data_IF_793050628363
#
_entry.id   IF_793050628363
#
_cell.length_a   1.000
_cell.length_b   1.000
_cell.length_c   1.000
_cell.angle_alpha   90.00
_cell.angle_beta   90.00
_cell.angle_gamma   90.00
#
_symmetry.space_group_name_H-M   'P 1'
#
loop_
_entity.id
_entity.type
_entity.pdbx_description
1 polymer ?
#
# COMPACT_ATOMS: atom_id res chain seq x y z
N UNK A 1 30.51 -16.94 20.14
CA UNK A 1 30.74 -15.83 18.38
C UNK A 1 29.91 -16.61 17.25
N UNK A 2 28.44 -16.25 17.22
CA UNK A 2 27.43 -16.89 16.45
C UNK A 2 28.70 -16.84 14.79
N UNK A 3 28.09 -18.23 14.18
CA UNK A 3 29.35 -18.18 13.08
C UNK A 3 28.46 -17.60 11.88
N UNK A 4 28.52 -16.81 11.44
CA UNK A 4 27.67 -16.39 9.77
C UNK A 4 28.07 -17.24 8.50
N UNK A 5 27.13 -17.80 8.14
CA UNK A 5 27.31 -18.75 6.85
C UNK A 5 26.36 -17.65 5.23
N UNK A 6 27.35 -17.85 4.28
CA UNK A 6 26.53 -17.15 2.86
C UNK A 6 25.71 -18.27 2.39
N UNK A 7 24.75 -17.26 2.14
CA UNK A 7 23.49 -18.03 1.76
C UNK A 7 23.50 -17.45 0.04
N UNK A 8 23.30 -18.21 -0.90
CA UNK A 8 23.01 -17.79 -1.88
C UNK A 8 21.74 -18.48 -2.82
N UNK A 9 20.85 -17.38 -3.00
CA UNK A 9 19.37 -18.08 -4.04
C UNK A 9 19.91 -18.16 -5.32
N UNK A 10 19.35 -18.83 -6.02
CA UNK A 10 19.25 -19.61 -7.67
C UNK A 10 18.12 -19.84 -7.98
N UNK A 11 17.21 -18.81 -9.26
CA UNK A 11 18.14 -18.35 -9.92
C UNK A 11 18.41 -16.83 -9.86
N UNK A 12 17.77 -16.39 -8.80
CA UNK A 12 17.98 -14.67 -8.35
C UNK A 12 19.25 -14.21 -8.53
N UNK A 13 20.12 -14.92 -7.55
CA UNK A 13 21.85 -14.53 -7.51
C UNK A 13 21.55 -13.76 -6.36
N UNK A 14 20.60 -13.69 -5.64
CA UNK A 14 20.30 -12.70 -4.43
C UNK A 14 21.38 -13.80 -3.25
N UNK A 15 22.43 -13.32 -2.51
CA UNK A 15 23.09 -13.48 -1.50
C UNK A 15 22.88 -12.45 -0.23
N UNK A 16 23.29 -13.22 1.14
CA UNK A 16 23.81 -12.81 2.10
C UNK A 16 24.38 -13.81 2.74
N UNK A 17 24.73 -12.85 4.49
CA UNK A 17 25.34 -13.93 5.09
C UNK A 17 24.11 -13.90 6.85
N UNK A 18 24.29 -15.21 7.21
CA UNK A 18 22.84 -15.42 8.14
C UNK A 18 23.81 -16.40 9.36
N UNK A 19 23.36 -15.58 10.58
CA UNK A 19 23.40 -16.72 11.34
C UNK A 19 23.07 -18.32 11.63
N UNK A 20 23.75 -19.05 12.16
CA UNK A 20 23.95 -20.64 12.43
C UNK A 20 22.21 -20.97 12.93
N UNK A 21 21.41 -21.52 12.08
CA UNK A 21 19.96 -22.12 12.96
C UNK A 21 19.24 -20.96 12.15
N UNK A 22 19.70 -19.92 11.64
CA UNK A 22 18.64 -19.39 10.63
C UNK A 22 17.45 -20.00 9.58
N UNK A 23 16.13 -20.27 9.81
CA UNK A 23 15.50 -20.78 8.22
C UNK A 23 15.60 -20.28 7.22
N UNK A 24 15.57 -21.26 5.69
CA UNK A 24 15.97 -20.62 4.78
C UNK A 24 15.08 -19.52 4.25
N UNK A 25 13.79 -20.10 4.60
CA UNK A 25 12.82 -19.10 4.33
C UNK A 25 12.78 -17.00 4.86
N UNK A 26 13.43 -17.64 6.12
CA UNK A 26 13.45 -15.98 6.94
C UNK A 26 15.12 -15.59 5.88
N UNK A 27 15.86 -16.34 5.18
CA UNK A 27 16.85 -15.31 4.52
C UNK A 27 16.52 -14.93 3.11
N UNK A 28 15.40 -15.97 2.64
CA UNK A 28 15.01 -15.43 1.67
C UNK A 28 13.77 -14.65 1.45
N UNK A 29 13.28 -14.27 2.75
CA UNK A 29 12.78 -12.99 2.99
C UNK A 29 13.55 -11.72 3.10
N UNK A 30 14.49 -11.77 4.10
CA UNK A 30 15.46 -10.87 4.20
C UNK A 30 16.02 -10.26 3.05
N UNK A 31 16.63 -10.83 2.06
CA UNK A 31 17.14 -10.94 0.77
C UNK A 31 16.11 -10.24 -0.34
N UNK A 32 14.73 -10.59 0.00
CA UNK A 32 13.38 -10.16 -1.03
C UNK A 32 13.49 -11.62 -2.08
N UNK A 33 14.00 -12.83 -1.90
CA UNK A 33 13.84 -13.54 -2.69
C UNK A 33 12.03 -14.55 -3.12
N UNK A 34 12.06 -14.47 -3.87
CA UNK A 34 10.83 -14.71 -4.20
C UNK A 34 10.50 -16.47 -3.89
N UNK A 35 9.92 -16.64 -2.57
CA UNK A 35 9.89 -18.08 -2.27
C UNK A 35 8.73 -18.12 -1.07
N UNK A 36 7.83 -19.05 -2.12
CA UNK A 36 6.46 -19.12 -1.29
C UNK A 36 5.82 -19.63 -0.36
N UNK A 37 4.98 -19.20 0.86
CA UNK A 37 4.96 -19.65 1.84
C UNK A 37 3.71 -19.33 2.98
N UNK A 38 2.12 -19.81 2.18
CA UNK A 38 0.89 -19.97 2.26
C UNK A 38 0.75 -20.00 4.00
N UNK A 39 1.01 -21.24 4.50
CA UNK A 39 1.21 -21.13 6.29
C UNK A 39 2.16 -20.12 7.09
N UNK A 40 2.45 -19.41 6.59
CA UNK A 40 3.29 -18.24 7.85
C UNK A 40 4.73 -19.43 8.34
N UNK A 41 5.29 -20.21 7.31
CA UNK A 41 6.40 -20.75 8.59
C UNK A 41 6.28 -22.40 9.09
N UNK A 42 4.53 -22.55 8.96
CA UNK A 42 4.12 -23.76 10.05
C UNK A 42 4.55 -24.98 9.23
N UNK A 43 5.18 -25.28 8.08
CA UNK A 43 5.67 -26.59 7.45
C UNK A 43 4.40 -27.24 7.04
N UNK A 44 2.92 -27.07 6.62
CA UNK A 44 2.25 -27.71 6.27
C UNK A 44 1.49 -27.49 4.95
N UNK A 45 1.86 -26.52 4.29
CA UNK A 45 1.82 -25.90 2.40
C UNK A 45 2.81 -26.35 1.72
N UNK A 46 3.72 -26.95 1.81
CA UNK A 46 4.82 -26.88 1.29
C UNK A 46 5.41 -26.19 0.08
N UNK A 47 4.80 -24.95 0.00
CA UNK A 47 5.02 -24.13 -1.21
C UNK A 47 6.12 -23.58 -0.72
N UNK A 48 6.98 -23.57 0.16
CA UNK A 48 8.60 -23.20 0.46
C UNK A 48 9.17 -24.24 0.00
N UNK A 49 8.86 -25.14 -0.81
CA UNK A 49 10.18 -25.93 -1.33
C UNK A 49 11.44 -25.28 -2.08
N UNK A 50 12.88 -26.08 -1.72
CA UNK A 50 13.88 -25.67 -2.00
C UNK A 50 14.99 -26.97 -2.12
N UNK A 51 15.64 -26.66 -3.42
CA UNK A 51 16.50 -27.75 -3.75
C UNK A 51 18.60 -27.07 -3.20
N UNK A 52 18.55 -27.46 -2.19
CA UNK A 52 19.76 -27.51 -1.68
C UNK A 52 20.84 -27.91 -2.21
N UNK A 53 21.67 -27.37 -3.21
CA UNK A 53 23.15 -27.81 -3.80
C UNK A 53 23.99 -27.66 -3.37
N UNK A 54 25.20 -28.93 -3.34
CA UNK A 54 25.93 -29.44 -2.68
C UNK A 54 27.28 -29.77 -3.58
N UNK A 55 28.51 -29.29 -3.26
CA UNK A 55 29.83 -29.41 -4.20
C UNK A 55 30.39 -28.40 -4.69
N UNK A 56 30.84 -27.88 -5.56
CA UNK A 56 31.41 -26.55 -5.84
C UNK A 56 31.03 -26.09 -6.91
N UNK A 57 30.55 -25.05 -6.68
CA UNK A 57 29.85 -23.80 -7.83
C UNK A 57 30.34 -22.61 -7.81
N UNK A 58 31.70 -22.91 -8.59
CA UNK A 58 32.72 -22.15 -9.23
C UNK A 58 32.12 -20.96 -9.71
N UNK A 59 31.32 -20.49 -10.26
CA UNK A 59 30.49 -19.38 -10.84
C UNK A 59 30.64 -18.36 -9.66
N UNK A 60 30.25 -19.20 -8.75
CA UNK A 60 29.81 -18.20 -7.34
C UNK A 60 31.06 -18.08 -6.55
N UNK A 61 31.84 -18.64 -6.83
CA UNK A 61 32.71 -19.03 -5.76
C UNK A 61 32.39 -19.69 -4.23
N UNK A 62 31.34 -20.62 -4.68
CA UNK A 62 31.25 -20.93 -3.37
C UNK A 62 31.46 -22.68 -3.42
N UNK A 63 32.10 -23.59 -2.34
CA UNK A 63 32.01 -24.57 -2.07
C UNK A 63 31.11 -24.93 -1.34
N UNK A 64 29.99 -25.55 -1.21
CA UNK A 64 28.76 -26.03 0.17
C UNK A 64 28.97 -27.54 0.53
N UNK A 65 29.43 -27.71 1.62
CA UNK A 65 29.85 -29.03 2.36
C UNK A 65 28.58 -29.76 2.73
N UNK A 66 28.39 -31.16 2.74
CA UNK A 66 27.50 -32.11 2.94
C UNK A 66 27.04 -31.43 4.67
N UNK A 67 25.96 -31.40 4.98
CA UNK A 67 25.43 -30.79 6.34
C UNK A 67 25.58 -29.26 6.83
N UNK A 68 25.86 -28.69 5.34
CA UNK A 68 25.51 -26.79 5.46
C UNK A 68 23.44 -27.14 5.85
N UNK A 69 23.45 -27.45 5.97
CA UNK A 69 21.66 -27.52 6.30
C UNK A 69 21.80 -28.48 7.16
N UNK A 70 20.65 -28.31 8.46
CA UNK A 70 20.02 -28.99 9.38
C UNK A 70 19.28 -30.13 8.85
N UNK A 71 19.92 -31.21 9.86
CA UNK A 71 19.06 -32.47 9.64
C UNK A 71 17.73 -32.77 9.46
N UNK A 72 17.09 -33.21 8.93
CA UNK A 72 15.70 -33.40 8.37
C UNK A 72 14.77 -33.75 10.27
N UNK A 73 14.26 -33.01 10.37
CA UNK A 73 12.89 -32.59 11.43
C UNK A 73 11.74 -33.43 11.43
N UNK A 74 10.99 -33.84 12.37
CA UNK A 74 9.78 -34.19 12.15
C UNK A 74 8.52 -33.85 11.63
N UNK A 75 8.65 -32.39 11.83
CA UNK A 75 7.70 -31.80 10.87
C UNK A 75 7.76 -31.86 8.95
N UNK A 76 9.17 -31.90 8.73
CA UNK A 76 9.34 -32.53 7.13
C UNK A 76 9.02 -34.07 7.16
N UNK A 77 9.56 -34.64 8.32
CA UNK A 77 9.29 -36.14 8.08
C UNK A 77 8.02 -36.29 7.89
N UNK A 78 7.20 -35.95 8.70
CA UNK A 78 5.33 -35.96 8.76
C UNK A 78 4.94 -35.75 7.42
N UNK A 79 5.74 -34.50 7.09
CA UNK A 79 5.13 -33.74 5.55
C UNK A 79 5.16 -34.82 4.04
N UNK A 80 6.95 -35.31 4.35
CA UNK A 80 6.86 -36.19 3.51
C UNK A 80 6.18 -37.47 3.57
N UNK A 81 5.95 -37.87 4.64
CA UNK A 81 5.18 -39.40 4.81
C UNK A 81 3.71 -39.32 4.41
N UNK A 82 2.66 -38.13 4.82
CA UNK A 82 1.46 -37.95 4.28
C UNK A 82 0.98 -37.36 3.24
N UNK A 83 2.14 -36.27 2.34
CA UNK A 83 1.75 -35.94 1.43
C UNK A 83 2.33 -35.90 -0.04
N UNK A 84 4.27 -36.54 0.45
CA UNK A 84 5.01 -36.84 -0.37
C UNK A 84 5.74 -35.18 -0.68
N UNK A 85 7.19 -35.62 -0.85
CA UNK A 85 8.21 -34.16 -1.12
C UNK A 85 9.10 -34.93 -1.77
N UNK A 86 9.24 -34.28 -3.37
CA UNK A 86 9.81 -34.59 -4.16
C UNK A 86 11.42 -34.56 -3.75
N UNK A 87 12.30 -35.65 -4.28
CA UNK A 87 13.33 -36.45 -3.62
C UNK A 87 14.82 -35.32 -3.62
N UNK A 88 15.35 -35.00 -2.94
CA UNK A 88 16.50 -34.32 -2.81
C UNK A 88 15.45 -32.21 -2.41
N UNK A 89 14.67 -32.23 -2.22
CA UNK A 89 13.70 -31.13 -1.52
C UNK A 89 13.67 -31.17 0.10
N UNK A 90 13.92 -29.71 0.44
CA UNK A 90 13.48 -29.66 1.90
C UNK A 90 12.27 -28.62 1.74
N UNK A 91 11.88 -28.25 3.23
CA UNK A 91 10.89 -27.11 3.43
C UNK A 91 11.71 -26.01 3.46
N UNK A 92 11.95 -25.20 3.04
CA UNK A 92 12.84 -23.98 3.34
C UNK A 92 12.50 -23.11 4.56
N UNK A 93 11.27 -23.47 5.30
CA UNK A 93 10.88 -23.08 6.54
C UNK A 93 11.29 -23.63 7.46
N UNK A 94 11.47 -24.80 7.35
CA UNK A 94 12.16 -26.24 8.71
C UNK A 94 13.46 -26.32 8.36
N UNK A 95 14.05 -26.25 7.20
CA UNK A 95 15.72 -26.94 6.85
C UNK A 95 16.22 -25.11 7.43
N UNK A 96 17.10 -25.11 8.05
CA UNK A 96 17.89 -23.91 9.06
C UNK A 96 19.53 -23.64 8.16
N UNK A 97 20.12 -22.58 8.20
CA UNK A 97 21.70 -22.62 7.90
C UNK A 97 22.65 -23.54 9.40
N UNK A 98 23.45 -23.72 7.93
CA UNK A 98 24.64 -24.84 9.14
C UNK A 98 26.08 -24.39 8.67
N UNK A 99 26.08 -23.66 7.53
CA UNK A 99 27.33 -23.71 6.29
C UNK A 99 27.03 -23.12 5.39
N UNK A 100 27.70 -22.36 4.40
CA UNK A 100 27.56 -21.99 3.26
C UNK A 100 26.81 -22.94 2.84
N UNK A 101 25.79 -22.45 1.92
CA UNK A 101 24.89 -22.89 1.05
C UNK A 101 24.27 -22.19 -0.04
N UNK A 102 24.07 -23.33 -1.48
CA UNK A 102 23.87 -22.65 -2.46
C UNK A 102 22.09 -23.18 -2.58
N UNK A 103 21.29 -22.45 -2.59
CA UNK A 103 19.72 -22.86 -2.42
C UNK A 103 18.76 -22.78 -4.01
N UNK A 104 18.69 -23.73 -4.94
CA UNK A 104 17.99 -23.50 -5.88
C UNK A 104 16.29 -23.15 -5.50
N UNK A 105 15.91 -22.16 -5.83
CA UNK A 105 13.99 -22.14 -5.64
C UNK A 105 13.50 -22.36 -6.98
N UNK A 106 13.01 -23.74 -7.06
CA UNK A 106 12.39 -24.23 -7.63
C UNK A 106 10.94 -23.54 -8.57
N UNK A 107 10.77 -23.09 -9.80
CA UNK A 107 9.63 -22.75 -10.17
C UNK A 107 8.28 -22.58 -9.77
N UNK A 108 7.75 -23.63 -8.99
CA UNK A 108 6.76 -23.86 -8.59
C UNK A 108 6.58 -23.15 -7.20
N UNK A 109 7.78 -23.07 -6.60
CA UNK A 109 7.53 -21.96 -5.11
C UNK A 109 8.49 -20.83 -5.13
N UNK A 110 8.28 -20.55 -6.66
CA UNK A 110 8.37 -19.11 -6.58
C UNK A 110 6.91 -18.57 -6.69
N UNK A 111 7.08 -16.90 -6.08
CA UNK A 111 5.69 -16.10 -6.74
C UNK A 111 5.54 -15.73 -8.17
N UNK A 112 4.82 -16.55 -8.54
CA UNK A 112 4.47 -16.24 -9.82
C UNK A 112 3.75 -14.92 -10.04
N UNK A 113 5.03 -13.96 -10.93
CA UNK A 113 4.59 -12.68 -11.39
C UNK A 113 3.58 -12.66 -12.05
N UNK A 114 2.37 -12.61 -11.48
CA UNK A 114 1.00 -12.09 -12.20
C UNK A 114 0.89 -10.17 -12.72
N UNK A 115 0.75 -10.48 -14.18
CA UNK A 115 0.76 -8.67 -14.57
C UNK A 115 -0.82 -8.54 -14.42
N UNK A 116 -0.51 -7.79 -13.52
CA UNK A 116 -2.02 -6.90 -12.87
C UNK A 116 -2.08 -5.84 -13.88
N UNK A 117 -3.64 -5.87 -14.73
CA UNK A 117 -4.15 -5.20 -15.29
C UNK A 117 -5.99 -5.10 -15.04
N UNK A 118 -5.50 -4.80 -13.85
CA UNK A 118 -7.01 -3.75 -13.22
C UNK A 118 -7.40 -2.18 -14.55
N UNK A 119 -8.51 -3.03 -15.33
CA UNK A 119 -8.65 -1.84 -15.74
C UNK A 119 -9.92 -0.81 -15.18
N UNK A 120 -9.74 0.62 -15.26
CA UNK A 120 -10.24 1.87 -14.24
C UNK A 120 -11.65 1.40 -16.03
N UNK A 121 -12.83 1.05 -15.17
CA UNK A 121 -14.37 1.49 -15.82
C UNK A 121 -14.24 3.06 -15.71
N UNK A 122 -14.83 3.86 -16.86
CA UNK A 122 -15.76 4.90 -16.95
C UNK A 122 -16.66 5.26 -16.08
N UNK A 123 -17.20 5.19 -15.02
CA UNK A 123 -18.28 6.02 -14.91
C UNK A 123 -18.77 7.10 -15.24
N UNK A 124 -19.93 7.40 -15.67
CA UNK A 124 -21.08 9.23 -15.05
C UNK A 124 -20.90 9.23 -13.61
N UNK A 125 -20.12 9.48 -13.35
CA UNK A 125 -19.72 11.08 -11.78
C UNK A 125 -19.94 12.09 -11.78
N UNK A 126 -20.85 12.56 -11.33
CA UNK A 126 -20.32 14.11 -10.75
C UNK A 126 -19.21 14.46 -9.96
N UNK A 127 -18.45 14.89 -10.96
CA UNK A 127 -17.00 15.45 -10.81
C UNK A 127 -17.14 16.55 -9.10
N UNK A 128 -16.45 16.40 -7.91
CA UNK A 128 -16.03 16.44 -7.09
C UNK A 128 -15.00 16.64 -6.39
N UNK A 129 -14.23 17.22 -6.63
CA UNK A 129 -12.23 16.54 -5.86
C UNK A 129 -12.41 17.66 -4.86
N UNK A 130 -11.60 16.71 -3.95
CA UNK A 130 -11.41 17.44 -2.64
C UNK A 130 -10.23 18.36 -2.82
N UNK A 131 -9.45 18.10 -3.77
CA UNK A 131 -8.88 19.33 -3.80
C UNK A 131 -8.69 19.88 -5.16
N UNK A 132 -9.06 21.53 -4.79
CA UNK A 132 -9.37 22.43 -6.19
C UNK A 132 -8.59 23.46 -6.59
N UNK A 133 -7.96 24.14 -7.73
CA UNK A 133 -7.64 25.15 -7.90
C UNK A 133 -8.09 26.42 -8.00
N UNK A 134 -7.98 27.26 -7.53
CA UNK A 134 -8.58 28.67 -7.19
C UNK A 134 -7.32 30.20 -8.12
N UNK A 135 -7.69 30.62 -8.75
CA UNK A 135 -6.94 31.59 -9.70
C UNK A 135 -7.39 32.77 -8.47
N UNK A 136 -7.20 33.77 -7.63
CA UNK A 136 -7.21 35.13 -7.52
C UNK A 136 -6.32 36.12 -7.46
N UNK A 137 -6.50 37.41 -7.42
CA UNK A 137 -5.71 38.49 -6.97
C UNK A 137 -5.97 38.68 -5.67
N UNK A 138 -4.85 39.55 -4.94
CA UNK A 138 -3.93 39.52 -4.21
C UNK A 138 -4.18 41.66 -3.94
N UNK A 139 -4.84 41.95 -2.66
CA UNK A 139 -4.28 43.17 -2.48
C UNK A 139 -3.33 43.30 -2.26
N UNK A 140 -2.15 44.05 -3.04
CA UNK A 140 -0.84 44.89 -2.33
C UNK A 140 -0.56 45.06 -1.54
N UNK A 141 0.13 45.23 -0.33
CA UNK A 141 0.30 45.99 0.92
C UNK A 141 0.68 47.10 0.95
N UNK A 142 -0.03 47.80 1.60
CA UNK A 142 0.16 49.56 1.44
C UNK A 142 0.36 50.12 3.14
N UNK A 143 0.58 51.22 3.51
CA UNK A 143 1.09 51.40 4.66
C UNK A 143 -0.02 51.86 5.00
N UNK A 144 -1.02 51.80 4.80
CA UNK A 144 -2.72 52.22 5.67
C UNK A 144 -3.55 50.62 5.78
N UNK A 145 -3.01 49.79 5.28
CA UNK A 145 -3.36 48.16 5.39
C UNK A 145 -2.25 47.51 5.58
N UNK A 146 -1.84 47.75 7.16
CA UNK A 146 -1.03 46.44 7.64
C UNK A 146 -1.27 45.41 7.89
N UNK A 147 -2.57 44.49 6.73
CA UNK A 147 -2.56 43.20 6.76
C UNK A 147 -1.65 42.15 6.38
N UNK A 148 -1.30 41.15 7.44
CA UNK A 148 -0.63 39.78 6.51
C UNK A 148 -0.43 39.68 5.53
N UNK A 149 0.21 39.11 4.87
CA UNK A 149 -0.19 38.58 3.16
C UNK A 149 -0.83 36.59 3.09
N UNK A 150 -1.15 36.60 4.74
CA UNK A 150 -2.07 35.52 4.43
C UNK A 150 -3.33 35.96 4.60
N UNK A 151 -3.37 36.98 5.09
CA UNK A 151 -4.77 37.35 5.95
C UNK A 151 -5.53 38.27 4.39
N UNK A 152 -4.39 38.79 3.54
CA UNK A 152 -5.20 39.15 2.34
C UNK A 152 -5.39 37.95 1.19
N UNK A 153 -4.09 37.15 1.03
CA UNK A 153 -4.58 35.60 0.29
C UNK A 153 -5.98 34.91 0.74
N UNK A 154 -6.25 34.70 2.04
CA UNK A 154 -7.67 34.51 3.02
C UNK A 154 -8.79 35.55 2.11
N UNK A 155 -8.87 36.82 2.30
CA UNK A 155 -9.76 37.60 2.17
C UNK A 155 -10.23 38.04 0.17
N UNK A 156 -8.95 37.44 -0.16
CA UNK A 156 -9.13 37.10 -1.53
C UNK A 156 -10.25 36.33 -2.44
N UNK A 157 -9.89 34.79 -1.64
CA UNK A 157 -10.46 33.78 -1.65
C UNK A 157 -11.69 33.90 -1.16
N UNK A 158 -12.21 34.47 -0.30
CA UNK A 158 -13.31 34.78 0.91
C UNK A 158 -14.36 35.43 -0.11
N UNK A 159 -13.66 36.44 -1.00
CA UNK A 159 -14.54 37.85 -1.53
C UNK A 159 -14.31 37.25 -3.33
N UNK A 160 -13.83 36.38 -3.96
CA UNK A 160 -13.52 35.98 -4.76
C UNK A 160 -14.45 34.98 -5.64
N UNK A 161 -14.08 33.95 -4.75
CA UNK A 161 -14.39 32.95 -4.18
C UNK A 161 -15.37 32.09 -3.39
N UNK A 162 -16.29 32.67 -2.37
CA UNK A 162 -17.05 32.35 -1.19
C UNK A 162 -16.82 31.37 -0.57
N UNK A 163 -15.56 30.98 -0.18
CA UNK A 163 -14.58 29.89 0.32
C UNK A 163 -14.48 30.53 1.97
N UNK A 164 -15.22 29.96 3.16
CA UNK A 164 -15.35 30.61 3.81
C UNK A 164 -14.24 29.47 5.38
N UNK A 165 -13.79 30.45 6.15
CA UNK A 165 -12.84 29.81 7.51
C UNK A 165 -11.59 29.10 6.79
N UNK A 166 -11.12 29.46 5.65
CA UNK A 166 -9.92 29.30 5.34
C UNK A 166 -8.79 29.11 5.78
N UNK A 167 -7.83 27.78 6.11
CA UNK A 167 -6.92 27.48 6.63
C UNK A 167 -5.31 27.46 6.18
N UNK A 168 -4.44 28.27 6.06
CA UNK A 168 -3.13 27.78 5.48
C UNK A 168 -2.50 25.88 5.92
N UNK A 169 -1.72 25.33 5.13
CA UNK A 169 -0.99 24.45 5.34
C UNK A 169 0.24 25.11 5.83
N UNK A 170 1.15 24.93 7.15
CA UNK A 170 2.46 25.23 7.15
C UNK A 170 3.58 25.55 6.20
N UNK A 171 3.69 24.09 5.87
CA UNK A 171 4.32 24.06 4.01
C UNK A 171 3.97 25.74 2.94
N UNK A 172 3.05 26.24 2.85
CA UNK A 172 3.09 27.19 2.06
C UNK A 172 3.53 29.02 2.75
N UNK A 173 3.32 28.47 4.23
CA UNK A 173 3.60 29.83 5.01
C UNK A 173 5.10 30.48 4.43
N UNK A 174 6.34 29.77 4.75
CA UNK A 174 7.94 29.95 4.20
C UNK A 174 8.19 30.85 2.99
N UNK A 175 7.42 30.15 1.63
CA UNK A 175 7.12 30.50 0.56
C UNK A 175 6.37 31.19 0.03
N UNK A 176 5.41 31.51 0.53
CA UNK A 176 4.23 32.46 0.07
C UNK A 176 4.77 34.23 -0.37
N UNK A 177 5.69 34.42 0.67
CA UNK A 177 5.72 36.05 0.21
C UNK A 177 6.35 36.06 -1.37
N UNK A 178 7.43 35.09 -0.99
CA UNK A 178 8.18 35.06 -2.88
C UNK A 178 7.00 34.79 -3.79
N UNK A 179 6.21 33.95 -3.35
CA UNK A 179 5.04 33.51 -4.96
C UNK A 179 4.02 34.45 -5.14
N UNK A 180 3.50 35.15 -4.11
CA UNK A 180 2.71 36.60 -4.66
C UNK A 180 3.45 37.59 -5.07
N UNK A 181 4.74 37.99 -4.75
CA UNK A 181 5.41 38.74 -5.51
C UNK A 181 5.59 38.24 -6.85
N UNK A 182 6.50 36.92 -7.28
CA UNK A 182 7.15 36.81 -8.46
C UNK A 182 5.36 36.49 -9.18
N UNK A 183 4.49 36.38 -8.82
CA UNK A 183 2.85 35.89 -9.95
C UNK A 183 2.40 37.57 -9.70
N UNK A 184 3.15 38.90 -9.20
CA UNK A 184 2.56 40.34 -9.05
C UNK A 184 1.19 40.35 -8.65
N UNK A 185 1.18 39.59 -7.29
CA UNK A 185 0.02 39.71 -6.82
C UNK A 185 -1.29 39.03 -7.45
N UNK A 186 -0.93 38.17 -7.88
CA UNK A 186 -2.04 37.15 -8.70
C UNK A 186 -1.23 35.55 -8.23
N UNK A 187 -1.98 35.01 -8.23
CA UNK A 187 -2.05 33.38 -7.93
C UNK A 187 -2.93 32.53 -7.92
N UNK A 188 -2.40 30.94 -8.14
CA UNK A 188 -3.69 30.45 -8.18
C UNK A 188 -3.32 29.29 -7.28
N UNK A 189 -4.17 28.94 -6.18
CA UNK A 189 -3.91 28.33 -4.70
C UNK A 189 -4.67 26.27 -5.37
N UNK A 190 -3.86 25.83 -4.88
CA UNK A 190 -4.87 24.13 -4.55
C UNK A 190 -5.05 24.10 -3.01
N UNK A 191 -6.52 24.05 -3.11
CA UNK A 191 -7.74 24.34 -1.37
C UNK A 191 -8.11 22.74 -1.21
N UNK A 192 -7.79 22.02 -0.62
CA UNK A 192 -8.56 20.82 -0.15
C UNK A 192 -9.75 21.11 0.90
N UNK A 193 -10.74 20.71 0.40
CA UNK A 193 -12.00 20.51 1.12
C UNK A 193 -12.29 19.27 1.54
N UNK A 194 -11.75 19.01 2.96
CA UNK A 194 -12.63 17.66 3.73
C UNK A 194 -14.11 17.73 3.57
N UNK A 195 -14.83 17.25 3.98
CA UNK A 195 -15.79 16.51 4.55
C UNK A 195 -16.59 17.91 5.43
N UNK A 196 -17.88 17.99 5.84
CA UNK A 196 -18.79 18.48 6.53
C UNK A 196 -17.94 18.76 7.96
N UNK A 197 -17.34 20.13 8.56
CA UNK A 197 -16.88 20.17 10.25
C UNK A 197 -15.28 19.97 10.29
N UNK A 198 -14.83 20.13 8.86
CA UNK A 198 -13.61 20.61 8.63
C UNK A 198 -12.94 21.53 7.36
N UNK A 199 -12.37 22.70 8.09
CA UNK A 199 -12.18 23.61 7.25
C UNK A 199 -11.10 23.70 6.18
N UNK A 200 -11.73 24.55 4.98
CA UNK A 200 -11.19 24.23 3.89
C UNK A 200 -9.35 24.57 4.40
N UNK A 201 -8.54 24.18 3.03
CA UNK A 201 -6.99 24.32 3.88
C UNK A 201 -6.34 24.59 2.31
N UNK A 202 -5.78 25.71 2.25
CA UNK A 202 -4.90 26.48 1.14
C UNK A 202 -2.78 25.09 1.24
N UNK A 203 -3.15 24.34 0.40
CA UNK A 203 -2.21 23.35 0.57
C UNK A 203 -1.11 23.77 -0.59
N UNK A 204 -1.03 24.25 -1.81
CA UNK A 204 -0.29 24.98 -2.58
C UNK A 204 -0.51 25.76 -3.03
N UNK A 205 0.37 27.17 -3.54
CA UNK A 205 0.99 27.65 -4.21
C UNK A 205 1.49 27.95 -5.76
N UNK A 206 0.63 28.49 -6.52
CA UNK A 206 1.68 28.67 -7.99
C UNK A 206 1.47 30.29 -8.39
N UNK A 207 2.90 31.24 -8.41
CA UNK A 207 2.36 32.81 -9.52
C UNK A 207 2.01 32.77 -9.82
N UNK A 208 0.88 33.44 -10.19
CA UNK A 208 -0.13 34.00 -11.87
C UNK A 208 -0.95 32.90 -12.03
N UNK A 209 -1.45 32.59 -13.00
CA UNK A 209 -2.57 31.62 -13.53
C UNK A 209 -1.56 30.33 -14.19
N UNK A 210 -1.52 29.09 -13.10
CA UNK A 210 -1.56 28.15 -13.30
C UNK A 210 -2.35 27.65 -14.27
N UNK A 211 -2.10 26.70 -15.42
CA UNK A 211 -2.81 26.01 -16.14
C UNK A 211 -2.33 24.66 -16.73
N UNK A 212 -1.35 24.15 -15.35
CA UNK A 212 -1.23 22.83 -15.24
C UNK A 212 -2.41 22.18 -14.35
N UNK A 213 -2.25 20.87 -14.64
CA UNK A 213 -2.86 19.66 -13.71
C UNK A 213 -2.72 19.30 -12.48
N UNK A 214 -3.68 18.81 -11.83
CA UNK A 214 -3.01 18.11 -10.05
C UNK A 214 -3.88 17.17 -10.38
N UNK A 215 -3.18 15.80 -9.71
CA UNK A 215 -3.40 14.65 -9.47
C UNK A 215 -3.80 14.01 -8.33
N UNK A 216 -4.99 12.96 -8.21
CA UNK A 216 -5.15 12.19 -7.23
C UNK A 216 -5.05 10.68 -7.67
N UNK A 217 -4.70 9.70 -6.54
CA UNK A 217 -3.89 8.63 -6.65
C UNK A 217 -5.57 7.60 -5.87
N UNK A 218 -5.73 6.36 -6.73
CA UNK A 218 -7.18 5.96 -6.12
C UNK A 218 -6.22 4.20 -6.00
N UNK A 219 -6.35 3.59 -5.07
CA UNK A 219 -5.40 2.46 -4.40
C UNK A 219 -6.48 1.47 -4.00
N UNK A 220 -6.37 0.32 -4.91
CA UNK A 220 -6.97 -1.08 -4.21
C UNK A 220 -5.90 -1.41 -3.48
N UNK A 221 -5.65 -2.09 -2.59
CA UNK A 221 -4.39 -2.15 -1.71
C UNK A 221 -4.87 -3.98 -1.35
N UNK A 222 -5.25 -4.72 -2.38
CA UNK A 222 -5.64 -6.05 -2.16
C UNK A 222 -4.07 -7.03 -1.37
N UNK A 223 -4.53 -7.98 -1.40
CA UNK A 223 -3.68 -8.77 0.00
C UNK A 223 -2.72 -9.47 -0.79
N UNK A 224 -3.08 -9.92 -2.50
CA UNK A 224 -2.38 -10.74 -3.63
C UNK A 224 -1.42 -9.61 -4.38
N UNK A 225 -2.48 -8.31 -4.44
CA UNK A 225 -2.09 -7.49 -5.78
C UNK A 225 -2.47 -5.93 -5.17
N UNK A 226 -1.57 -4.98 -5.70
CA UNK A 226 -1.54 -3.87 -5.36
C UNK A 226 -2.28 -3.32 -6.61
N UNK A 227 -3.50 -1.94 -7.46
CA UNK A 227 -3.77 -1.62 -8.56
C UNK A 227 -3.77 -0.03 -8.09
N UNK A 228 -3.16 0.74 -8.55
CA UNK A 228 -3.39 2.29 -8.74
C UNK A 228 -3.64 2.77 -9.59
N UNK A 229 -4.09 3.80 -9.98
CA UNK A 229 -5.03 5.00 -10.77
C UNK A 229 -4.39 6.06 -10.32
N UNK A 230 -3.83 6.71 -10.72
CA UNK A 230 -3.33 8.33 -11.77
C UNK A 230 -4.25 9.01 -11.99
N UNK A 231 -5.45 9.65 -11.51
CA UNK A 231 -6.18 10.62 -11.90
C UNK A 231 -6.33 12.13 -12.03
N UNK A 232 -6.55 12.61 -12.93
CA UNK A 232 -6.55 14.40 -13.21
C UNK A 232 -7.81 14.75 -12.33
N UNK A 233 -7.82 15.77 -11.50
CA UNK A 233 -8.48 16.02 -10.31
C UNK A 233 -9.81 17.14 -11.52
N UNK A 234 -8.91 18.04 -12.36
CA UNK A 234 -9.84 18.48 -12.92
C UNK A 234 -11.28 17.78 -13.97
N UNK A 235 -10.92 16.62 -14.59
CA UNK A 235 -11.42 15.95 -15.31
C UNK A 235 -12.36 14.96 -14.98
N UNK A 236 -12.10 13.81 -13.90
CA UNK A 236 -11.96 12.94 -13.54
C UNK A 236 -11.25 11.75 -14.51
N UNK A 237 -10.20 12.36 -15.61
CA UNK A 237 -10.01 11.01 -16.58
C UNK A 237 -8.88 10.33 -15.84
N UNK A 238 -9.03 9.00 -15.58
CA UNK A 238 -7.62 8.48 -15.16
C UNK A 238 -6.39 8.38 -16.64
N UNK A 239 -5.25 9.44 -15.80
CA UNK A 239 -4.36 9.39 -17.11
C UNK A 239 -3.92 8.26 -17.11
N UNK A 240 -3.20 7.70 -16.11
CA UNK A 240 -2.42 6.06 -15.73
C UNK A 240 -2.93 5.12 -14.83
N UNK A 241 -2.37 3.86 -15.49
CA UNK A 241 -2.46 2.67 -14.36
C UNK A 241 -1.49 1.73 -14.32
N UNK A 242 -1.42 1.37 -12.81
CA UNK A 242 -0.47 0.54 -12.76
C UNK A 242 -0.58 -0.30 -11.90
N UNK A 243 0.17 -1.88 -11.18
CA UNK A 243 -0.21 -2.34 -10.47
C UNK A 243 0.92 -3.77 -10.14
N UNK A 244 1.12 -4.05 -9.34
CA UNK A 244 2.29 -4.81 -8.80
C UNK A 244 1.70 -6.06 -7.84
N UNK A 245 2.63 -7.16 -7.56
CA UNK A 245 2.28 -8.40 -6.77
C UNK A 245 2.58 -7.33 -5.13
N UNK A 246 1.45 -7.76 -4.19
CA UNK A 246 1.91 -7.36 -2.58
C UNK A 246 2.91 -8.15 -2.41
N UNK A 247 3.77 -6.87 -2.33
CA UNK A 247 5.47 -7.25 -1.17
C UNK A 247 5.25 -8.26 -0.46
N UNK A 248 3.39 -7.76 1.05
CA UNK A 248 3.63 -9.05 1.83
C UNK A 248 3.39 -10.30 1.87
N UNK A 249 2.96 -10.78 0.53
CA UNK A 249 3.25 -12.18 -0.15
C UNK A 249 4.47 -13.24 0.47
N UNK A 250 5.19 -12.50 0.63
CA UNK A 250 6.49 -13.45 1.22
C UNK A 250 6.22 -13.42 2.72
N UNK A 251 4.93 -12.93 3.78
CA UNK A 251 5.25 -13.24 4.75
C UNK A 251 4.07 -14.43 4.40
N UNK A 252 3.08 -14.15 3.53
CA UNK A 252 1.69 -15.19 3.67
C UNK A 252 1.19 -14.58 2.80
N UNK A 253 0.55 -15.47 1.53
CA UNK A 253 -0.43 -15.43 0.61
C UNK A 253 -1.66 -14.66 0.97
N UNK A 254 -2.15 -15.44 2.02
CA UNK A 254 -3.60 -14.81 2.81
C UNK A 254 -3.65 -14.00 3.80
N UNK A 255 -4.88 -13.26 4.35
CA UNK A 255 -5.38 -12.18 5.07
C UNK A 255 -4.43 -13.28 6.32
N UNK A 256 -5.19 -14.46 7.13
CA UNK A 256 -4.60 -15.29 8.23
C UNK A 256 -3.39 -15.82 8.33
N UNK A 257 -2.96 -16.17 6.97
CA UNK A 257 -1.12 -16.16 7.40
C UNK A 257 -0.59 -15.42 7.67
N UNK A 258 -0.56 -13.96 7.01
CA UNK A 258 -0.06 -12.60 7.45
C UNK A 258 -0.13 -12.15 9.01
N UNK A 259 -1.67 -12.69 9.12
CA UNK A 259 -1.98 -12.33 10.97
C UNK A 259 -1.70 -13.42 11.96
N UNK A 260 -1.40 -14.88 11.17
CA UNK A 260 -0.06 -15.71 11.94
C UNK A 260 0.94 -15.55 12.16
N UNK A 261 1.48 -14.53 10.71
CA UNK A 261 2.82 -14.73 11.00
C UNK A 261 3.16 -13.33 11.67
N UNK A 262 2.87 -12.63 12.42
CA UNK A 262 2.46 -11.46 13.01
C UNK A 262 2.99 -11.96 14.44
N UNK A 263 2.41 -12.99 14.83
CA UNK A 263 1.40 -13.56 16.26
C UNK A 263 2.92 -14.32 16.72
N UNK A 264 3.40 -15.04 15.40
CA UNK A 264 4.72 -15.73 15.89
C UNK A 264 5.83 -15.29 15.65
N UNK A 265 6.10 -14.21 14.96
CA UNK A 265 7.81 -13.55 14.97
C UNK A 265 7.19 -12.28 15.14
N UNK A 266 7.96 -11.76 16.73
CA UNK A 266 8.15 -10.88 17.04
C UNK A 266 8.62 -9.68 16.08
N UNK A 267 7.97 -8.16 15.99
CA UNK A 267 8.12 -7.13 14.97
C UNK A 267 7.57 -7.51 13.52
N UNK A 268 6.80 -8.53 13.46
CA UNK A 268 6.80 -9.26 11.62
C UNK A 268 5.41 -8.19 11.67
N UNK A 269 5.02 -7.53 12.23
CA UNK A 269 3.91 -6.51 11.87
C UNK A 269 4.31 -5.06 11.37
N UNK A 270 5.48 -5.04 11.79
CA UNK A 270 6.02 -3.90 11.33
C UNK A 270 7.15 -4.27 10.02
N UNK A 271 7.55 -5.06 10.26
CA UNK A 271 8.12 -5.86 8.70
C UNK A 271 6.66 -5.22 7.16
N UNK A 272 6.09 -6.75 7.59
CA UNK A 272 5.16 -5.55 6.88
C UNK A 272 4.92 -4.41 6.49
N UNK A 273 4.39 -3.70 7.27
CA UNK A 273 4.26 -2.31 7.37
C UNK A 273 5.35 -1.67 6.13
N UNK A 274 6.67 -1.87 6.47
CA UNK A 274 7.56 -1.24 6.37
C UNK A 274 7.30 -2.05 4.81
N UNK A 275 6.98 -3.34 3.72
CA UNK A 275 7.39 -3.49 3.15
C UNK A 275 6.25 -3.01 2.08
N UNK A 276 4.84 -3.21 2.76
CA UNK A 276 3.99 -2.54 1.62
C UNK A 276 3.89 -1.19 1.50
N UNK A 277 4.93 -0.26 2.75
CA UNK A 277 4.47 1.21 2.31
C UNK A 277 5.73 2.11 1.10
N UNK A 278 7.23 1.39 1.40
CA UNK A 278 7.82 0.88 0.72
C UNK A 278 7.99 0.45 -1.15
N UNK A 279 6.55 -0.74 -1.04
CA UNK A 279 6.07 -0.94 -2.51
C UNK A 279 5.31 -0.02 -3.13
N UNK A 280 4.71 0.79 -1.95
CA UNK A 280 3.71 1.42 -2.41
C UNK A 280 4.27 2.94 -3.09
N UNK A 281 5.31 3.46 -2.36
CA UNK A 281 5.68 4.81 -2.54
C UNK A 281 6.28 4.43 -3.91
N UNK A 282 7.04 3.27 -4.08
CA UNK A 282 7.71 2.77 -5.74
C UNK A 282 6.93 2.74 -6.62
N UNK A 283 5.75 2.18 -6.09
CA UNK A 283 4.11 2.07 -7.40
C UNK A 283 3.90 3.49 -7.81
N UNK A 284 3.93 4.58 -6.80
CA UNK A 284 3.46 5.74 -7.02
C UNK A 284 4.87 6.53 -7.99
N UNK A 285 5.85 6.04 -7.92
CA UNK A 285 6.74 6.72 -8.72
C UNK A 285 6.64 6.34 -9.81
N UNK A 286 6.47 4.99 -10.32
CA UNK A 286 6.66 4.47 -11.24
C UNK A 286 5.49 4.83 -12.10
N UNK A 287 3.99 5.18 -11.31
CA UNK A 287 3.37 5.10 -12.28
C UNK A 287 3.13 7.19 -12.83
N UNK A 288 3.86 7.49 -11.63
CA UNK A 288 4.29 9.01 -12.22
C UNK A 288 5.61 9.26 -13.53
N UNK A 289 6.49 8.35 -13.60
CA UNK A 289 7.39 8.30 -14.58
C UNK A 289 6.80 7.90 -15.76
N UNK A 290 5.88 6.87 -15.98
CA UNK A 290 4.76 6.31 -17.18
C UNK A 290 4.12 7.53 -17.39
N UNK A 291 3.61 8.16 -16.55
CA UNK A 291 2.17 9.41 -17.02
C UNK A 291 3.51 10.85 -17.48
N UNK A 292 4.31 10.54 -17.41
CA UNK A 292 5.84 11.91 -17.43
C UNK A 292 5.34 12.82 -16.56
N UNK A 293 4.77 12.81 -15.37
CA UNK A 293 4.47 13.87 -14.38
C UNK A 293 5.60 14.10 -13.24
N UNK A 294 5.40 14.97 -12.56
CA UNK A 294 6.39 14.95 -11.18
C UNK A 294 5.44 14.70 -10.26
N UNK A 295 5.49 14.07 -9.43
CA UNK A 295 4.51 13.60 -8.14
C UNK A 295 4.21 14.42 -7.24
N UNK A 296 5.21 15.45 -7.34
CA UNK A 296 4.71 16.54 -6.59
C UNK A 296 3.27 17.31 -6.52
N UNK A 297 2.72 17.22 -7.58
CA UNK A 297 1.31 17.24 -8.32
C UNK A 297 -0.12 16.52 -7.75
N UNK A 298 0.66 15.30 -7.33
CA UNK A 298 -0.57 14.50 -6.87
C UNK A 298 -0.73 14.63 -5.21
N UNK A 299 -1.78 15.46 -5.03
CA UNK A 299 -2.45 16.53 -4.19
C UNK A 299 -3.46 15.57 -2.62
N UNK A 300 -3.59 14.49 -3.50
CA UNK A 300 -4.83 13.46 -2.98
C UNK A 300 -4.28 11.90 -3.05
N UNK A 301 -4.84 10.90 -2.27
CA UNK A 301 -4.89 9.78 -2.25
C UNK A 301 -5.70 9.27 -1.78
N UNK A 302 -6.43 8.21 -2.37
CA UNK A 302 -7.37 7.43 -1.40
C UNK A 302 -7.31 5.33 -1.30
N UNK A 303 -7.53 5.42 -0.41
CA UNK A 303 -6.96 3.82 -0.69
C UNK A 303 -8.50 3.07 -0.02
N UNK A 304 -8.35 1.69 -0.54
CA UNK A 304 -9.47 0.74 0.04
C UNK A 304 -8.32 -0.55 0.19
N UNK A 305 -9.34 -1.35 0.90
CA UNK A 305 -7.94 -2.28 1.73
C UNK A 305 -9.33 -3.11 2.05
N UNK A 306 -8.71 -4.33 2.71
CA UNK A 306 -9.44 -5.36 3.79
C UNK A 306 -8.62 -5.53 5.03
N UNK A 307 -9.47 -5.74 5.62
CA UNK A 307 -8.83 -4.68 7.01
C UNK A 307 -7.67 -5.86 7.57
N UNK A 308 -7.22 -6.45 7.52
CA UNK A 308 -5.83 -7.19 7.62
C UNK A 308 -4.73 -6.25 7.11
N UNK A 309 -4.96 -6.05 6.03
CA UNK A 309 -4.22 -4.84 4.91
C UNK A 309 -4.64 -3.50 5.23
N UNK A 310 -5.51 -3.03 6.11
CA UNK A 310 -5.74 -1.38 6.66
C UNK A 310 -5.44 -1.84 7.96
N UNK A 311 -4.91 -2.39 8.71
CA UNK A 311 -4.43 -2.43 9.56
C UNK A 311 -2.61 -2.24 9.59
N UNK A 312 -2.35 -3.41 8.70
CA UNK A 312 -0.78 -3.73 8.30
C UNK A 312 -0.09 -2.10 7.35
N UNK A 313 -0.90 -1.76 6.97
CA UNK A 313 -0.26 -0.43 6.20
C UNK A 313 -0.61 1.13 6.92
N UNK A 314 -1.30 1.43 7.59
CA UNK A 314 -1.62 1.68 9.05
C UNK A 314 -0.47 1.66 10.10
N UNK A 315 0.02 0.45 9.94
CA UNK A 315 1.04 0.24 11.11
C UNK A 315 0.57 -0.39 12.57
N UNK A 316 -0.88 -0.34 12.15
CA UNK A 316 -1.64 -1.34 13.67
C UNK A 316 -1.09 -3.20 13.55
N UNK A 317 -1.05 -3.65 15.07
CA UNK A 317 -1.07 -4.90 14.85
C UNK A 317 -2.04 -5.53 14.52
N UNK A 318 -2.40 -6.18 13.30
CA UNK A 318 -3.38 -7.36 12.85
C UNK A 318 -3.85 -8.56 14.06
N UNK A 319 -3.36 -8.75 15.16
CA UNK A 319 -3.69 -9.95 16.40
C UNK A 319 -5.02 -10.00 16.37
N UNK A 320 -5.52 -8.51 16.68
CA UNK A 320 -6.54 -8.97 17.13
C UNK A 320 -8.10 -9.73 15.99
N UNK A 321 -7.38 -9.29 14.62
CA UNK A 321 -8.34 -9.71 13.62
C UNK A 321 -8.59 -11.52 13.16
N UNK A 322 -7.33 -12.00 14.23
CA UNK A 322 -6.79 -13.59 14.20
C UNK A 322 -7.87 -14.39 15.09
N UNK A 323 -8.14 -13.62 15.46
CA UNK A 323 -9.41 -14.57 16.68
C UNK A 323 -10.75 -13.75 17.10
N UNK A 324 -11.32 -14.50 17.02
CA UNK A 324 -13.13 -13.79 18.00
C UNK A 324 -12.77 -12.95 19.45
N UNK A 325 -13.56 -11.92 19.05
CA UNK A 325 -14.36 -11.31 17.86
C UNK A 325 -13.89 -10.59 16.74
N UNK A 326 -12.95 -10.39 16.03
CA UNK A 326 -12.23 -9.97 15.51
C UNK A 326 -12.11 -8.55 15.19
N UNK A 327 -11.58 -8.03 16.24
CA UNK A 327 -11.88 -6.65 16.13
C UNK A 327 -10.82 -5.92 16.10
N UNK A 328 -11.97 -4.77 15.06
CA UNK A 328 -10.93 -3.24 14.58
C UNK A 328 -10.39 -2.60 15.48
N UNK A 329 -9.53 -2.12 14.79
CA UNK A 329 -8.75 -0.55 16.06
C UNK A 329 -9.59 0.48 15.30
N UNK A 330 -10.09 0.45 14.60
CA UNK A 330 -10.94 1.52 14.22
C UNK A 330 -12.13 1.20 12.54
N UNK A 331 -13.35 1.37 12.81
CA UNK A 331 -14.04 1.14 11.45
C UNK A 331 -14.23 2.72 11.00
N UNK A 332 -13.95 3.43 11.33
CA UNK A 332 -14.02 4.85 10.57
C UNK A 332 -13.20 4.75 9.69
N UNK A 333 -13.62 5.78 8.70
CA UNK A 333 -12.77 6.57 7.42
C UNK A 333 -11.74 7.27 8.31
N UNK A 334 -10.17 7.29 8.05
CA UNK A 334 -9.24 8.26 8.30
C UNK A 334 -8.51 8.92 7.06
N UNK A 335 -7.85 10.05 8.18
CA UNK A 335 -7.79 11.48 6.91
C UNK A 335 -6.46 11.37 7.71
N UNK A 336 -5.00 12.29 7.29
CA UNK A 336 -3.98 11.86 7.44
C UNK A 336 -3.20 12.82 6.34
N UNK A 337 -2.27 13.34 6.00
CA UNK A 337 -0.63 13.61 5.31
C UNK A 337 -0.35 12.25 4.81
N UNK A 338 0.04 12.71 3.63
CA UNK A 338 -0.07 10.95 2.64
C UNK A 338 1.88 10.30 3.19
N UNK A 339 2.64 11.59 3.77
CA UNK A 339 4.15 11.44 4.43
C UNK A 339 4.13 10.49 5.74
N UNK A 340 2.81 10.38 6.40
CA UNK A 340 2.37 9.70 7.85
C UNK A 340 2.27 8.22 7.09
N UNK A 341 2.18 7.96 6.22
CA UNK A 341 2.47 6.48 5.51
C UNK A 341 3.67 6.58 4.76
N UNK A 342 4.23 7.09 4.64
CA UNK A 342 5.81 7.11 4.11
C UNK A 342 5.95 7.00 2.42
N UNK A 343 5.07 7.83 2.11
CA UNK A 343 4.22 7.97 0.79
C UNK A 343 4.91 9.53 0.18
N UNK A 344 6.32 9.35 -0.95
CA UNK A 344 6.51 10.58 -0.97
C UNK A 344 6.11 11.49 -1.93
N UNK A 345 4.98 12.02 -1.85
CA UNK A 345 4.25 12.89 -3.05
C UNK A 345 3.94 14.16 -2.49
N UNK A 346 3.51 15.03 -3.14
CA UNK A 346 2.91 16.47 -2.66
C UNK A 346 3.05 16.32 -0.79
N UNK A 347 3.96 17.43 -0.39
CA UNK A 347 4.53 17.42 1.18
C UNK A 347 3.08 17.52 1.89
N UNK A 348 2.47 18.52 1.47
CA UNK A 348 0.57 18.77 2.00
C UNK A 348 -0.71 17.76 1.37
N UNK A 349 0.29 16.80 0.78
CA UNK A 349 -1.09 15.54 -0.11
C UNK A 349 -2.01 14.83 1.13
N UNK A 350 -3.05 15.12 0.89
CA UNK A 350 -4.13 13.94 2.07
C UNK A 350 -4.38 12.31 1.57
N UNK A 351 -3.88 11.29 2.52
CA UNK A 351 -4.43 10.22 2.28
C UNK A 351 -5.70 9.91 3.04
N UNK A 352 -6.51 9.51 2.38
CA UNK A 352 -7.89 9.11 2.75
C UNK A 352 -8.27 7.30 2.80
N UNK A 353 -8.45 6.70 3.53
CA UNK A 353 -8.92 5.62 3.76
C UNK A 353 -10.43 5.43 4.42
N UNK A 354 -11.10 4.28 3.22
CA UNK A 354 -12.35 4.42 3.49
C UNK A 354 -12.80 3.89 4.86
N UNK A 355 -14.09 3.78 5.38
CA UNK A 355 -14.12 3.10 6.46
C UNK A 355 -14.04 1.64 6.10
N UNK A 356 -13.42 0.65 7.24
CA UNK A 356 -14.18 -0.68 7.06
C UNK A 356 -15.56 -1.24 7.61
N UNK A 357 -15.85 -2.09 7.46
CA UNK A 357 -17.64 -2.79 7.81
C UNK A 357 -17.69 -3.33 9.09
N UNK A 358 -16.64 -4.36 9.01
CA UNK A 358 -16.80 -5.08 9.98
C UNK A 358 -14.98 -5.65 9.90
N UNK A 359 -15.02 -6.71 11.14
CA UNK A 359 -13.52 -7.57 11.33
C UNK A 359 -13.21 -8.28 9.90
N UNK A 360 -13.86 -8.73 8.94
CA UNK A 360 -13.86 -9.48 7.59
C UNK A 360 -14.54 -9.01 6.78
N UNK A 361 -15.08 -7.29 6.95
CA UNK A 361 -15.33 -6.64 5.67
C UNK A 361 -14.90 -5.35 5.72
N UNK A 362 -14.01 -5.37 4.58
CA UNK A 362 -13.28 -4.11 4.60
C UNK A 362 -13.60 -2.87 3.90
N UNK A 363 -12.92 -1.81 3.77
CA UNK A 363 -12.90 -0.77 3.00
C UNK A 363 -13.18 -0.95 1.64
N UNK A 364 -12.60 -1.61 1.03
CA UNK A 364 -13.13 -3.07 -0.34
C UNK A 364 -14.82 -2.90 -0.76
N UNK A 365 -14.94 -3.82 0.21
CA UNK A 365 -16.12 -3.64 0.35
C UNK A 365 -17.00 -2.22 0.53
N UNK A 366 -16.72 -1.36 1.24
CA UNK A 366 -17.36 -0.24 1.25
C UNK A 366 -17.04 0.60 0.20
N UNK A 367 -15.82 0.35 -1.00
CA UNK A 367 -15.76 0.89 -1.97
C UNK A 367 -16.75 0.08 -3.16
N UNK A 368 -16.67 -0.90 -2.88
CA UNK A 368 -17.78 -1.42 -4.00
C UNK A 368 -19.28 -1.23 -3.53
N UNK A 369 -19.61 -1.27 -2.30
CA UNK A 369 -21.22 -0.41 -2.20
C UNK A 369 -21.29 0.80 -2.59
N UNK A 370 -20.29 1.68 -2.31
CA UNK A 370 -20.41 3.21 -3.08
C UNK A 370 -20.28 2.98 -4.77
N UNK A 371 -19.89 1.96 -5.36
CA UNK A 371 -19.90 2.14 -6.76
C UNK A 371 -20.97 1.81 -7.29
N UNK A 372 -21.68 0.53 -6.46
CA UNK A 372 -22.85 -0.46 -7.33
C UNK A 372 -23.80 0.68 -6.60
N UNK A 373 -23.69 1.05 -5.18
CA UNK A 373 -25.03 1.98 -5.02
C UNK A 373 -26.33 1.04 -4.74
N UNK A 374 -26.21 0.05 -4.07
CA UNK A 374 -27.19 -1.28 -3.75
C UNK A 374 -28.64 -0.58 -2.68
N UNK A 375 -28.20 0.57 -2.01
CA UNK A 375 -28.76 1.38 -1.52
C UNK A 375 -29.69 2.32 -2.05
N UNK A 376 -29.22 2.54 -3.44
CA UNK A 376 -30.17 3.65 -4.11
C UNK A 376 -31.14 2.90 -4.77
N UNK A 377 -31.21 1.18 -4.95
CA UNK A 377 -32.22 0.46 -5.53
C UNK A 377 -33.70 0.10 -4.93
N UNK A 378 -34.13 0.33 -6.10
CA UNK A 378 -35.48 -0.19 -5.24
C UNK A 378 -35.63 -1.99 -5.23
N UNK A 379 -35.42 -2.53 -5.84
CA UNK A 379 -35.36 -3.67 -6.45
C UNK A 379 -34.07 -4.39 -5.33
N UNK A 380 -34.08 -5.57 -4.90
CA UNK A 380 -33.02 -6.43 -4.18
C UNK A 380 -31.72 -6.64 -5.25
N UNK A 381 -30.66 -6.01 -4.50
CA UNK A 381 -29.61 -6.37 -5.83
C UNK A 381 -28.36 -7.27 -4.98
N UNK A 382 -27.79 -8.30 -5.14
CA UNK A 382 -27.24 -8.69 -4.95
C UNK A 382 -25.89 -8.43 -5.67
N UNK A 383 -24.49 -8.13 -5.09
CA UNK A 383 -23.17 -7.75 -5.78
C UNK A 383 -22.18 -8.83 -4.53
N UNK A 384 -21.40 -9.20 -5.90
CA UNK A 384 -20.68 -10.24 -5.25
C UNK A 384 -19.12 -10.01 -5.63
N UNK A 385 -18.24 -9.42 -4.67
CA UNK A 385 -16.84 -9.40 -5.42
C UNK A 385 -16.00 -10.62 -4.65
N UNK A 386 -15.40 -10.96 -6.51
CA UNK A 386 -14.97 -12.02 -6.18
C UNK A 386 -12.90 -11.78 -6.28
N UNK A 387 -12.15 -11.99 -5.35
CA UNK A 387 -10.75 -12.15 -5.46
C UNK A 387 -10.00 -12.84 -4.60
N UNK A 388 -9.08 -12.82 -3.45
CA UNK A 388 -8.29 -13.93 -2.92
C UNK A 388 -9.46 -14.17 -2.08
N UNK A 389 -10.27 -13.17 -0.96
CA UNK A 389 -11.34 -13.57 -0.79
C UNK A 389 -12.78 -13.45 -1.46
N UNK A 390 -14.08 -13.52 -0.90
CA UNK A 390 -15.40 -13.22 -1.80
C UNK A 390 -16.18 -12.40 -0.67
N UNK A 391 -16.30 -10.88 -1.04
CA UNK A 391 -17.11 -10.27 -0.24
C UNK A 391 -18.34 -10.02 -0.95
N UNK A 392 -19.49 -10.32 -0.09
CA UNK A 392 -21.18 -10.18 -0.70
C UNK A 392 -21.72 -8.99 -0.03
N UNK A 393 -22.55 -8.17 -1.20
CA UNK A 393 -23.43 -7.40 -0.69
C UNK A 393 -24.86 -7.84 -1.24
N UNK A 394 -25.71 -7.93 -0.25
CA UNK A 394 -26.94 -7.94 -0.51
C UNK A 394 -28.06 -6.81 -0.01
N UNK A 395 -29.01 -6.41 -1.05
CA UNK A 395 -29.88 -5.16 -0.23
C UNK A 395 -30.47 -3.96 -1.46
N UNK A 396 -31.42 -3.45 -0.87
CA UNK A 396 -31.74 -2.11 -1.72
C UNK A 396 -32.05 -0.93 -0.45
N UNK A 397 -32.66 -0.27 -1.17
CA UNK A 397 -32.81 1.05 -0.73
C UNK A 397 -33.06 1.06 1.21
N UNK A 398 -34.14 -0.17 1.16
CA UNK A 398 -34.68 -0.39 2.80
C UNK A 398 -33.28 -0.51 3.82
N UNK A 399 -32.15 -1.77 3.10
CA UNK A 399 -31.32 -2.20 3.86
C UNK A 399 -29.94 -2.58 3.37
N UNK A 400 -28.84 -2.58 3.16
CA UNK A 400 -27.70 -3.38 2.34
C UNK A 400 -27.44 -4.27 3.41
N UNK A 401 -27.17 -5.88 3.46
CA UNK A 401 -26.45 -6.60 4.53
C UNK A 401 -25.29 -6.67 3.22
N UNK A 402 -23.81 -6.64 4.52
CA UNK A 402 -22.62 -7.50 4.05
C UNK A 402 -22.06 -8.52 4.45
N UNK A 403 -21.78 -9.86 3.86
CA UNK A 403 -20.65 -10.72 4.96
C UNK A 403 -19.22 -11.03 4.08
N UNK A 404 -18.49 -11.80 4.65
CA UNK A 404 -16.93 -12.01 3.83
C UNK A 404 -17.09 -13.49 4.17
#
# INVERSE_FOLDING_TARGET
>A
MTQDHLVLFTPSGKRGHFESGTPILTAARHLGVDLDSVCGGRGICSKCQITPGYGEFSKHGVTVAEGALSDWNSVEQRYKDKRGLIDGRRLGCQATVQGDIVIDVPPESQVHKQVVRKRAEVLNITLNPSTRLYYVEVEEPDMHNPSGDLERLINALETQWNLENLQADFNIIPQMQQILRKGNWTVTCAVHHADTGIDPQIVHLWPGLYEGTIYGMAVDLGSTTIAAHLCDLRTGDVVASSGQMNPQIRFGEDLMSRVSYAMMNPGGDKEMTRAVREGMDALFTQISADAEIDKTLIMDAVFVCNPVMHHLFLGIDPFELGQAPFALATSNALRMFANQLEINIHPSARAYILPCIAGHVGADAAAVALSEAPDKSDDLVLVVDVGTNAEILLGNKEKVLACS
#
